data_IF_645531877270
#
_entry.id   IF_645531877270
#
_cell.length_a   1.000
_cell.length_b   1.000
_cell.length_c   1.000
_cell.angle_alpha   90.00
_cell.angle_beta   90.00
_cell.angle_gamma   90.00
#
_symmetry.space_group_name_H-M   'P 1'
#
loop_
_entity.id
_entity.type
_entity.pdbx_description
1 polymer ?
#
# COMPACT_ATOMS: atom_id res chain seq x y z
N UNK A 1 -26.26 -9.41 -29.58
CA UNK A 1 -25.26 -8.89 -29.32
C UNK A 1 -24.20 -9.68 -29.55
N UNK A 2 -23.36 -9.71 -30.56
CA UNK A 2 -22.24 -10.45 -31.16
C UNK A 2 -21.54 -10.23 -30.13
N UNK A 3 -21.08 -11.06 -29.19
CA UNK A 3 -20.17 -11.39 -27.66
C UNK A 3 -18.98 -11.82 -28.32
N UNK A 4 -17.97 -11.66 -27.78
CA UNK A 4 -16.21 -12.29 -27.66
C UNK A 4 -16.49 -13.26 -27.51
N UNK A 5 -15.88 -14.44 -27.90
CA UNK A 5 -15.69 -15.55 -28.15
C UNK A 5 -14.60 -15.52 -26.43
N UNK A 6 -14.56 -16.92 -25.79
CA UNK A 6 -13.77 -17.23 -24.66
C UNK A 6 -12.27 -16.82 -25.45
N UNK A 7 -12.14 -17.45 -26.76
CA UNK A 7 -10.60 -17.13 -27.13
C UNK A 7 -10.29 -15.99 -26.91
N UNK A 8 -11.09 -15.18 -27.60
CA UNK A 8 -10.93 -13.31 -27.77
C UNK A 8 -10.78 -12.95 -26.71
N UNK A 9 -11.29 -12.92 -25.54
CA UNK A 9 -11.23 -12.81 -24.09
C UNK A 9 -10.22 -13.04 -23.20
N UNK A 10 -9.16 -13.96 -23.78
CA UNK A 10 -7.96 -14.65 -23.23
C UNK A 10 -7.09 -13.64 -23.83
N UNK A 11 -7.44 -13.59 -25.29
CA UNK A 11 -6.44 -12.74 -26.26
C UNK A 11 -6.46 -11.59 -25.44
N UNK A 12 -7.46 -10.99 -25.26
CA UNK A 12 -7.25 -9.46 -24.31
C UNK A 12 -6.40 -9.44 -23.32
N UNK A 13 -6.98 -10.51 -22.38
CA UNK A 13 -5.93 -10.94 -21.06
C UNK A 13 -5.09 -11.03 -21.19
N UNK A 14 -4.21 -11.51 -22.48
CA UNK A 14 -2.38 -11.82 -22.45
C UNK A 14 -2.09 -10.10 -23.11
N UNK A 15 -2.87 -9.74 -24.02
CA UNK A 15 -2.63 -8.85 -24.85
C UNK A 15 -2.58 -6.94 -23.49
N UNK A 16 -3.54 -7.42 -22.40
CA UNK A 16 -3.13 -6.23 -21.77
C UNK A 16 -2.36 -6.38 -20.97
N UNK A 17 -1.41 -7.36 -20.38
CA UNK A 17 -0.12 -8.17 -19.81
C UNK A 17 0.58 -7.59 -20.71
N UNK A 18 1.19 -7.60 -21.96
CA UNK A 18 1.69 -7.79 -22.56
C UNK A 18 1.79 -5.90 -22.66
N UNK A 19 1.29 -5.05 -22.48
CA UNK A 19 1.12 -3.68 -22.40
C UNK A 19 1.10 -3.49 -20.83
N UNK A 20 1.98 -3.96 -20.05
CA UNK A 20 2.31 -3.45 -18.52
C UNK A 20 1.20 -3.29 -17.02
N UNK A 21 -0.17 -4.09 -17.66
CA UNK A 21 -1.13 -4.19 -16.77
C UNK A 21 -0.95 -5.81 -16.53
N UNK A 22 -0.71 -5.86 -14.80
CA UNK A 22 -0.07 -7.02 -14.05
C UNK A 22 -1.15 -7.53 -13.12
N UNK A 23 -1.93 -6.49 -12.30
CA UNK A 23 -3.00 -6.50 -11.62
C UNK A 23 -4.44 -6.46 -12.08
N UNK A 24 -4.64 -8.03 -11.24
CA UNK A 24 -5.97 -8.70 -11.98
C UNK A 24 -7.07 -7.91 -11.40
N UNK A 25 -7.19 -6.89 -10.85
CA UNK A 25 -8.53 -6.17 -10.91
C UNK A 25 -8.74 -4.84 -11.86
N UNK A 26 -7.16 -3.90 -11.90
CA UNK A 26 -7.67 -3.04 -13.32
C UNK A 26 -7.20 -4.15 -14.77
N UNK A 27 -6.57 -5.19 -14.66
CA UNK A 27 -6.47 -5.84 -15.69
C UNK A 27 -8.26 -6.43 -16.16
N UNK A 28 -9.01 -7.09 -14.98
CA UNK A 28 -10.06 -7.64 -15.81
C UNK A 28 -11.16 -6.10 -15.77
N UNK A 29 -10.93 -4.66 -15.31
CA UNK A 29 -11.63 -3.68 -16.11
C UNK A 29 -11.20 -3.63 -16.98
N UNK A 30 -10.09 -3.34 -17.98
CA UNK A 30 -9.71 -3.04 -18.87
C UNK A 30 -9.88 -4.09 -19.97
N UNK A 31 -9.80 -5.21 -19.80
CA UNK A 31 -10.56 -6.18 -21.05
C UNK A 31 -11.99 -5.92 -20.56
N UNK A 32 -12.51 -5.88 -19.79
CA UNK A 32 -13.99 -5.44 -20.24
C UNK A 32 -14.73 -4.12 -21.18
N UNK A 33 -13.67 -3.33 -20.47
CA UNK A 33 -13.80 -1.45 -21.50
C UNK A 33 -13.50 -2.40 -22.94
N UNK A 34 -12.22 -3.17 -23.10
CA UNK A 34 -11.62 -3.07 -24.42
C UNK A 34 -12.40 -4.40 -25.27
N UNK A 35 -13.25 -5.33 -24.55
CA UNK A 35 -14.13 -6.25 -25.36
C UNK A 35 -15.68 -5.19 -25.70
N UNK A 36 -16.30 -4.66 -24.77
CA UNK A 36 -16.87 -3.65 -24.83
C UNK A 36 -16.88 -2.72 -26.22
N UNK A 37 -15.92 -2.25 -26.11
CA UNK A 37 -15.21 -1.14 -27.08
C UNK A 37 -15.29 -2.04 -28.84
N UNK A 38 -14.53 -3.12 -28.66
CA UNK A 38 -14.59 -3.78 -29.64
C UNK A 38 -15.83 -4.62 -30.63
N UNK A 39 -17.10 -5.28 -29.42
CA UNK A 39 -18.29 -5.29 -30.02
C UNK A 39 -19.07 -4.11 -30.44
N UNK A 40 -18.74 -2.94 -30.43
CA UNK A 40 -19.62 -2.10 -30.52
C UNK A 40 -19.02 -1.50 -32.24
N UNK A 41 -17.22 -1.48 -32.09
CA UNK A 41 -16.51 -1.40 -33.33
C UNK A 41 -17.36 -2.43 -34.19
N UNK A 42 -17.51 -3.55 -33.85
CA UNK A 42 -18.26 -5.06 -34.86
C UNK A 42 -19.41 -4.49 -35.21
N UNK A 43 -19.91 -4.25 -34.25
CA UNK A 43 -21.72 -4.02 -34.92
C UNK A 43 -21.92 -2.48 -35.90
N UNK A 44 -20.96 -1.29 -35.48
CA UNK A 44 -21.02 -0.35 -36.15
C UNK A 44 -20.06 -0.75 -37.54
N UNK A 45 -19.37 -1.89 -37.87
CA UNK A 45 -18.49 -1.75 -39.01
C UNK A 45 -18.06 -3.77 -38.79
N UNK A 46 -19.06 -4.34 -39.58
CA UNK A 46 -19.01 -5.81 -39.58
C UNK A 46 -18.32 -5.82 -40.58
N UNK A 47 -17.16 -5.67 -41.37
CA UNK A 47 -16.11 -6.06 -42.03
C UNK A 47 -14.90 -5.67 -40.77
N UNK A 48 -14.94 -5.16 -40.01
CA UNK A 48 -13.96 -5.12 -39.18
C UNK A 48 -12.99 -6.55 -38.67
N UNK A 49 -11.96 -6.91 -38.20
CA UNK A 49 -11.37 -7.93 -38.03
C UNK A 49 -11.51 -8.14 -36.55
N UNK A 50 -11.31 -8.66 -35.47
CA UNK A 50 -11.07 -8.62 -34.38
C UNK A 50 -9.86 -7.94 -34.18
N UNK A 51 -8.59 -8.12 -34.69
CA UNK A 51 -7.54 -7.17 -34.01
C UNK A 51 -7.64 -6.06 -34.34
N UNK A 52 -8.21 -5.94 -35.63
CA UNK A 52 -7.99 -3.83 -36.09
C UNK A 52 -9.06 -3.52 -35.30
N UNK A 53 -10.45 -4.02 -34.58
CA UNK A 53 -10.77 -3.13 -33.44
C UNK A 53 -10.23 -3.17 -32.26
N UNK A 54 -9.42 -4.00 -31.84
CA UNK A 54 -8.41 -4.20 -30.78
C UNK A 54 -7.59 -3.01 -30.79
N UNK A 55 -7.00 -2.88 -31.76
CA UNK A 55 -5.83 -1.54 -32.33
C UNK A 55 -6.67 -0.23 -32.16
N UNK A 56 -7.88 -0.32 -32.78
CA UNK A 56 -8.58 0.59 -32.84
C UNK A 56 -8.85 1.37 -31.20
N UNK A 57 -9.75 -0.10 -31.02
CA UNK A 57 -9.83 0.50 -29.05
C UNK A 57 -8.70 0.95 -28.26
N UNK A 58 -7.94 0.21 -28.64
CA UNK A 58 -6.68 0.87 -27.78
C UNK A 58 -5.49 2.20 -27.99
N UNK A 59 -6.24 2.28 -29.50
CA UNK A 59 -5.80 3.63 -30.00
C UNK A 59 -6.19 4.72 -29.06
N UNK A 60 -7.13 4.59 -28.57
CA UNK A 60 -8.15 5.57 -28.08
C UNK A 60 -7.23 6.05 -26.22
N UNK A 61 -6.38 4.54 -26.33
CA UNK A 61 -5.27 5.29 -24.73
C UNK A 61 -4.70 6.29 -25.15
N UNK A 62 -3.85 6.71 -26.32
CA UNK A 62 -3.30 7.80 -26.62
C UNK A 62 -1.46 7.16 -26.87
N UNK A 63 -0.88 7.39 -26.78
CA UNK A 63 1.06 7.15 -26.95
C UNK A 63 1.18 6.25 -26.03
N UNK A 64 0.81 6.93 -24.35
CA UNK A 64 0.85 5.67 -23.26
C UNK A 64 0.22 4.47 -23.31
N UNK A 65 -0.26 4.37 -24.08
CA UNK A 65 -1.26 3.12 -23.47
C UNK A 65 -1.94 3.54 -22.44
N UNK A 66 -2.08 2.16 -21.82
CA UNK A 66 -2.78 2.42 -20.59
C UNK A 66 -1.77 2.12 -19.43
N UNK A 67 -0.65 3.03 -19.57
CA UNK A 67 0.48 3.36 -18.27
C UNK A 67 -0.47 4.84 -17.38
N UNK A 68 -1.49 5.55 -18.62
CA UNK A 68 -1.75 7.07 -17.76
C UNK A 68 -2.92 6.10 -16.66
N UNK A 69 -3.53 5.47 -17.21
CA UNK A 69 -5.02 4.78 -16.44
C UNK A 69 -4.74 4.07 -14.87
N UNK A 70 -3.19 2.89 -15.26
CA UNK A 70 -2.28 2.10 -14.16
C UNK A 70 -2.12 3.63 -13.37
N UNK A 71 -1.65 4.80 -13.59
CA UNK A 71 -0.66 5.25 -12.39
C UNK A 71 -1.81 6.47 -11.86
N UNK A 72 -2.85 6.27 -12.43
CA UNK A 72 -4.13 7.19 -12.03
C UNK A 72 -4.96 6.39 -10.69
N UNK A 73 -5.27 5.12 -11.45
CA UNK A 73 -5.39 4.32 -10.51
C UNK A 73 -5.01 4.07 -9.15
N UNK A 74 -3.02 3.45 -9.49
CA UNK A 74 -2.62 3.91 -8.36
C UNK A 74 -2.73 4.67 -7.57
N UNK A 75 -2.63 6.08 -7.76
CA UNK A 75 -2.79 7.14 -7.70
C UNK A 75 -3.75 7.14 -6.10
N UNK A 76 -5.18 7.19 -6.80
CA UNK A 76 -6.34 6.67 -5.85
C UNK A 76 -6.07 5.80 -5.02
N UNK A 77 -5.88 4.56 -5.37
CA UNK A 77 -5.51 3.75 -4.07
C UNK A 77 -4.79 3.81 -3.17
N UNK A 78 -3.43 4.79 -3.42
CA UNK A 78 -2.64 5.48 -2.60
C UNK A 78 -3.19 6.58 -1.55
N UNK A 79 -4.34 7.33 -2.09
CA UNK A 79 -4.61 8.09 -1.22
C UNK A 79 -5.90 7.49 -0.61
N UNK A 80 -6.75 6.07 -0.83
CA UNK A 80 -7.39 5.51 -0.31
C UNK A 80 -6.81 4.89 0.73
N UNK A 81 -5.69 4.64 0.88
CA UNK A 81 -4.43 3.69 1.94
C UNK A 81 -4.50 4.41 2.60
N UNK A 82 -3.88 5.68 2.64
CA UNK A 82 -4.08 6.72 3.54
C UNK A 82 -4.73 7.29 4.47
N UNK A 83 -6.28 7.37 3.47
CA UNK A 83 -6.98 7.45 4.81
C UNK A 83 -7.33 5.81 5.08
N UNK A 84 -6.81 4.73 5.22
CA UNK A 84 -7.01 3.60 5.93
C UNK A 84 -6.34 3.21 6.63
N UNK A 85 -4.96 4.33 6.64
CA UNK A 85 -3.78 4.26 7.88
C UNK A 85 -4.81 5.36 8.78
N UNK A 86 -5.19 6.29 8.36
CA UNK A 86 -5.05 7.48 9.34
C UNK A 86 -6.37 6.69 10.52
N UNK A 87 -7.28 6.26 9.29
CA UNK A 87 -8.94 5.50 10.43
C UNK A 87 -8.22 3.97 11.43
N UNK A 88 -7.42 3.66 10.73
CA UNK A 88 -6.60 2.63 12.12
C UNK A 88 -5.93 2.98 12.87
N UNK A 89 -5.35 4.11 12.95
CA UNK A 89 -4.68 4.66 13.33
C UNK A 89 -5.44 5.87 14.46
N UNK A 90 -6.27 6.38 14.40
CA UNK A 90 -7.07 7.37 15.17
C UNK A 90 -7.93 5.72 15.81
N UNK A 91 -8.24 4.71 15.23
CA UNK A 91 -9.04 3.80 16.06
C UNK A 91 -8.18 3.12 17.27
N UNK A 92 -7.07 3.21 17.23
CA UNK A 92 -5.85 2.76 18.22
C UNK A 92 -5.97 3.21 19.21
N UNK A 93 -6.36 4.85 19.48
CA UNK A 93 -6.41 5.35 21.08
C UNK A 93 -7.92 5.21 21.79
N UNK A 94 -8.13 3.76 21.92
CA UNK A 94 -8.78 3.37 23.06
C UNK A 94 -8.58 4.08 24.62
N UNK A 95 -9.24 4.21 25.63
CA UNK A 95 -9.06 5.02 26.80
C UNK A 95 -7.88 4.13 27.57
N UNK A 96 -7.96 2.66 27.91
CA UNK A 96 -6.41 1.82 27.91
C UNK A 96 -5.35 2.03 26.91
N UNK A 97 -5.62 2.06 25.61
CA UNK A 97 -4.42 2.30 25.56
C UNK A 97 -3.49 3.81 25.09
N UNK A 98 -4.71 4.78 25.31
CA UNK A 98 -4.10 6.30 25.50
C UNK A 98 -3.18 6.38 26.72
N UNK A 99 -3.45 5.29 28.54
CA UNK A 99 -2.97 5.57 29.06
C UNK A 99 -1.89 4.43 28.90
N UNK A 100 -1.76 3.33 28.28
CA UNK A 100 -0.40 2.64 27.56
C UNK A 100 0.18 3.40 27.13
N UNK A 101 0.13 4.65 26.20
CA UNK A 101 1.08 5.64 25.24
C UNK A 101 1.44 7.04 26.24
N UNK A 102 0.60 7.01 27.20
CA UNK A 102 1.07 8.06 28.26
C UNK A 102 2.10 7.43 29.12
N UNK A 103 1.63 6.22 30.25
CA UNK A 103 2.90 5.17 30.43
C UNK A 103 4.35 4.95 29.55
N UNK A 104 4.31 4.33 28.20
CA UNK A 104 5.12 4.22 27.50
C UNK A 104 5.98 5.71 26.92
N UNK A 105 5.35 6.83 27.60
CA UNK A 105 5.61 8.10 26.94
C UNK A 105 6.81 8.70 28.15
N UNK A 106 6.37 8.24 29.47
CA UNK A 106 7.08 8.76 30.63
C UNK A 106 8.04 7.71 30.45
N UNK A 107 7.69 6.54 30.67
CA UNK A 107 8.92 5.39 30.44
C UNK A 107 10.24 6.03 30.08
N UNK A 108 9.77 6.18 28.50
CA UNK A 108 10.94 6.79 27.43
C UNK A 108 11.39 7.72 27.70
N UNK A 109 10.95 8.99 28.67
CA UNK A 109 11.11 10.15 28.99
C UNK A 109 12.44 9.94 29.57
N UNK A 110 11.81 8.99 30.99
CA UNK A 110 12.46 8.83 32.63
C UNK A 110 13.94 8.33 31.65
N UNK A 111 13.70 7.15 31.31
CA UNK A 111 15.13 6.65 30.88
C UNK A 111 15.74 7.76 29.98
N UNK A 112 15.57 8.06 28.58
CA UNK A 112 16.34 9.59 28.07
C UNK A 112 16.87 10.19 29.08
N UNK A 113 16.26 10.78 30.37
CA UNK A 113 16.66 11.77 31.25
C UNK A 113 17.63 11.39 32.12
N UNK A 114 17.84 9.85 31.67
CA UNK A 114 19.11 9.29 32.68
C UNK A 114 20.44 9.53 32.31
N UNK A 115 20.31 9.82 31.09
CA UNK A 115 21.28 9.39 30.06
C UNK A 115 21.73 10.72 29.40
N UNK A 116 23.23 10.87 29.28
CA UNK A 116 23.82 11.94 28.63
C UNK A 116 23.69 11.85 27.19
N UNK A 117 23.22 13.28 26.39
CA UNK A 117 23.16 13.25 25.29
C UNK A 117 23.37 12.27 23.56
N UNK A 118 24.27 11.75 23.73
CA UNK A 118 25.14 11.10 22.96
C UNK A 118 24.46 9.56 23.23
N UNK A 119 24.00 8.98 24.04
CA UNK A 119 23.43 7.61 24.75
C UNK A 119 22.52 8.17 24.28
N UNK A 120 21.56 9.13 24.78
CA UNK A 120 19.75 9.57 24.00
C UNK A 120 19.47 9.12 23.05
N UNK A 121 20.24 9.42 22.38
CA UNK A 121 20.63 9.09 20.39
C UNK A 121 20.24 7.87 19.95
N UNK A 122 21.49 6.88 20.90
CA UNK A 122 22.10 5.57 20.30
C UNK A 122 20.85 4.77 21.08
N UNK A 123 19.84 4.95 22.15
CA UNK A 123 18.90 4.61 22.50
C UNK A 123 17.64 4.28 21.57
N UNK A 124 17.68 5.63 20.97
CA UNK A 124 16.28 6.23 20.20
C UNK A 124 16.62 5.20 19.01
N UNK A 125 18.26 5.09 18.17
CA UNK A 125 18.26 4.21 17.31
C UNK A 125 18.03 3.25 17.38
N UNK A 126 18.58 2.43 18.55
CA UNK A 126 18.74 0.99 18.91
C UNK A 126 16.94 0.37 18.93
N UNK A 127 16.06 1.18 19.11
CA UNK A 127 14.59 1.31 19.26
C UNK A 127 14.17 1.03 17.91
N UNK A 128 14.54 1.45 16.88
CA UNK A 128 14.00 2.11 15.79
C UNK A 128 14.70 0.76 14.82
N UNK A 129 15.76 -0.04 15.12
CA UNK A 129 16.75 -0.80 14.40
C UNK A 129 15.83 -1.99 14.87
N UNK A 130 15.25 -2.25 16.34
CA UNK A 130 14.75 -3.05 16.41
C UNK A 130 13.45 -3.43 16.32
N UNK A 131 12.47 -2.20 15.97
CA UNK A 131 11.51 -2.21 14.98
C UNK A 131 11.26 -2.73 13.72
N UNK A 132 12.60 -1.57 13.00
CA UNK A 132 12.78 -1.97 11.57
C UNK A 132 13.23 -3.77 11.34
N UNK A 133 13.76 -4.38 12.11
CA UNK A 133 14.16 -5.69 12.01
C UNK A 133 12.67 -6.40 12.29
N UNK A 134 12.28 -6.54 12.89
CA UNK A 134 11.02 -6.83 13.14
C UNK A 134 9.63 -6.67 11.85
N UNK A 135 9.82 -5.24 11.48
CA UNK A 135 9.14 -4.77 10.18
C UNK A 135 9.95 -6.06 8.80
N UNK A 136 10.74 -5.60 9.02
CA UNK A 136 11.38 -6.21 7.63
C UNK A 136 11.81 -8.05 7.64
N UNK A 137 11.42 -8.49 9.25
CA UNK A 137 11.11 -9.75 8.63
C UNK A 137 9.80 -9.68 8.44
N UNK A 138 8.61 -9.24 9.24
CA UNK A 138 7.04 -9.30 8.65
C UNK A 138 6.77 -8.97 7.24
N UNK A 139 7.89 -8.36 6.61
CA UNK A 139 7.65 -7.30 4.65
C UNK A 139 8.07 -8.96 4.09
N UNK A 140 9.42 -9.48 4.52
CA UNK A 140 9.54 -11.08 4.00
C UNK A 140 8.82 -11.68 3.65
N UNK A 141 7.90 -12.08 5.10
CA UNK A 141 7.12 -12.95 5.01
C UNK A 141 5.57 -12.47 4.38
N UNK A 142 5.59 -11.61 4.50
CA UNK A 142 4.19 -11.16 3.96
C UNK A 142 4.20 -11.15 2.34
N UNK A 143 5.30 -10.60 1.91
CA UNK A 143 6.09 -10.86 0.09
C UNK A 143 5.70 -12.59 -0.16
N UNK A 144 6.32 -13.32 0.56
CA UNK A 144 6.32 -14.55 0.09
C UNK A 144 4.90 -14.98 -0.05
N UNK A 145 4.02 -14.86 1.21
CA UNK A 145 2.49 -14.91 0.99
C UNK A 145 1.95 -14.76 -0.38
N UNK A 146 2.40 -13.46 -0.66
CA UNK A 146 1.57 -12.44 -1.86
C UNK A 146 2.33 -13.45 -2.99
N UNK A 147 2.99 -13.67 -3.28
CA UNK A 147 4.16 -14.20 -4.76
C UNK A 147 3.38 -15.71 -4.69
N UNK A 148 3.04 -16.37 -3.87
CA UNK A 148 2.01 -17.96 -3.55
C UNK A 148 0.54 -17.45 -4.02
N UNK A 149 0.02 -16.20 -4.33
CA UNK A 149 -1.52 -15.92 -4.69
C UNK A 149 -1.19 -15.89 -6.66
N UNK A 150 -2.34 -16.65 -6.65
CA UNK A 150 -2.30 -16.81 -8.18
C UNK A 150 -2.62 -15.41 -9.06
N UNK A 151 -3.57 -14.96 -8.01
CA UNK A 151 -4.19 -12.73 -8.56
C UNK A 151 -3.00 -12.37 -7.91
N UNK A 152 -2.89 -11.08 -8.47
CA UNK A 152 -2.37 -9.81 -7.99
C UNK A 152 -3.58 -9.09 -8.06
N UNK A 153 -3.64 -8.35 -6.97
CA UNK A 153 -4.58 -7.23 -6.21
C UNK A 153 -3.57 -5.85 -6.28
N UNK A 154 -3.72 -5.07 -6.88
CA UNK A 154 -3.03 -3.68 -6.67
C UNK A 154 -3.08 -2.96 -5.33
N UNK A 155 -3.99 -3.41 -4.95
CA UNK A 155 -4.20 -2.74 -3.22
C UNK A 155 -3.27 -3.66 -2.35
N UNK A 156 -2.96 -5.09 -2.36
CA UNK A 156 -1.64 -5.65 -1.59
C UNK A 156 -0.22 -5.32 -1.69
N UNK A 157 -0.35 -4.87 -3.29
CA UNK A 157 1.09 -4.60 -3.57
C UNK A 157 1.12 -2.91 -2.82
N UNK A 158 0.00 -1.98 -2.70
CA UNK A 158 0.53 -0.79 -2.12
C UNK A 158 0.25 -1.27 -1.08
N UNK A 159 -0.03 -1.79 0.33
CA UNK A 159 0.44 -2.73 1.61
C UNK A 159 1.55 -2.91 1.71
N UNK A 160 1.95 -4.00 0.85
CA UNK A 160 3.60 -4.27 0.58
C UNK A 160 4.41 -2.94 0.43
N UNK A 161 4.15 -2.07 -0.15
CA UNK A 161 5.05 -1.38 -0.44
C UNK A 161 5.19 0.03 0.61
N UNK A 162 4.18 0.10 1.00
CA UNK A 162 4.15 0.86 1.67
C UNK A 162 4.39 0.43 3.49
N UNK A 163 4.15 -0.51 4.04
CA UNK A 163 4.91 -1.34 5.02
C UNK A 163 6.06 -1.30 5.23
N UNK A 164 6.52 -1.30 3.61
CA UNK A 164 8.13 -1.02 2.90
C UNK A 164 8.68 0.46 2.96
N UNK A 165 8.00 1.36 3.12
CA UNK A 165 8.28 2.59 3.42
C UNK A 165 9.61 2.93 4.54
N UNK A 166 10.60 2.88 3.67
CA UNK A 166 11.98 3.30 4.15
C UNK A 166 12.20 4.42 4.44
N UNK A 167 11.83 5.12 4.12
CA UNK A 167 11.45 6.95 3.91
C UNK A 167 11.19 7.38 5.66
N UNK A 168 10.31 6.85 6.33
CA UNK A 168 10.28 7.03 7.54
C UNK A 168 10.98 6.96 8.20
N UNK A 169 12.02 5.63 7.94
CA UNK A 169 12.91 5.19 9.21
C UNK A 169 14.54 6.01 8.60
N UNK A 170 14.25 7.22 7.49
CA UNK A 170 15.46 8.03 7.64
C UNK A 170 15.30 9.38 8.70
N UNK A 171 13.49 9.56 9.47
CA UNK A 171 13.41 10.65 9.92
C UNK A 171 14.04 10.61 11.09
N UNK A 172 14.39 9.24 12.01
CA UNK A 172 15.28 9.03 13.36
C UNK A 172 16.90 9.19 12.61
N UNK A 173 17.46 9.63 11.65
CA UNK A 173 18.60 9.07 11.30
C UNK A 173 19.12 11.00 11.32
N UNK A 174 17.97 11.61 10.39
CA UNK A 174 18.26 13.08 10.46
C UNK A 174 18.00 13.83 11.83
N UNK A 175 16.79 13.41 12.71
CA UNK A 175 16.73 14.23 14.05
C UNK A 175 18.24 13.93 14.90
N UNK A 176 18.52 12.95 14.31
CA UNK A 176 20.05 12.71 15.04
C UNK A 176 21.25 13.07 14.56
N UNK A 177 21.30 14.02 13.45
CA UNK A 177 21.95 14.91 12.72
C UNK A 177 21.82 16.19 12.97
N UNK A 178 20.85 16.43 13.56
CA UNK A 178 20.56 17.74 13.92
C UNK A 178 21.66 17.90 15.28
N UNK A 179 22.44 19.12 15.35
CA UNK A 179 22.93 19.94 16.26
C UNK A 179 22.25 20.49 17.72
N UNK A 180 21.07 19.84 17.64
CA UNK A 180 20.51 20.38 19.02
C UNK A 180 20.48 19.58 19.77
N UNK A 181 21.36 20.48 21.12
CA UNK A 181 21.54 19.79 22.53
C UNK A 181 19.94 19.93 22.96
N UNK A 182 19.51 18.74 23.90
CA UNK A 182 18.86 18.24 23.91
C UNK A 182 18.81 18.74 25.65
N UNK A 183 18.98 20.29 25.45
CA UNK A 183 19.00 20.34 27.52
C UNK A 183 17.54 20.95 28.36
N UNK A 184 16.79 20.96 26.98
CA UNK A 184 15.16 21.24 27.69
C UNK A 184 14.58 19.97 28.07
N UNK A 185 14.18 20.46 29.29
CA UNK A 185 13.41 19.08 29.70
C UNK A 185 12.13 19.07 28.96
N UNK A 186 11.40 20.10 28.95
CA UNK A 186 10.17 20.31 28.07
C UNK A 186 10.05 19.65 26.30
N UNK A 187 11.66 19.84 26.07
CA UNK A 187 11.87 19.24 24.80
C UNK A 187 11.88 18.24 24.61
N UNK A 188 12.62 17.29 25.90
CA UNK A 188 12.81 15.92 25.87
C UNK A 188 11.46 15.05 25.84
N UNK A 189 10.91 15.78 26.55
CA UNK A 189 9.48 15.53 26.40
C UNK A 189 8.57 15.10 25.77
N UNK A 190 8.31 16.49 24.94
CA UNK A 190 7.56 16.39 23.67
C UNK A 190 8.46 15.59 22.58
N UNK A 191 9.51 15.11 21.88
CA UNK A 191 10.26 13.93 21.26
C UNK A 191 10.11 12.84 22.01
N UNK A 192 10.04 12.52 23.21
CA UNK A 192 9.67 10.78 23.62
C UNK A 192 8.12 10.60 23.40
N UNK A 193 7.34 11.44 23.45
CA UNK A 193 5.93 11.38 22.84
C UNK A 193 5.50 11.31 21.66
N UNK A 194 6.30 11.96 20.58
CA UNK A 194 6.41 12.26 18.87
C UNK A 194 7.33 10.56 18.81
N UNK A 195 8.38 10.26 19.42
CA UNK A 195 8.86 9.05 18.95
C UNK A 195 7.75 7.57 19.66
N UNK A 196 6.81 7.12 20.57
CA UNK A 196 6.11 6.45 21.05
C UNK A 196 5.20 6.77 20.27
N UNK A 197 4.70 7.58 19.54
CA UNK A 197 3.40 7.99 18.29
C UNK A 197 4.05 7.35 17.25
N UNK A 198 5.17 7.85 16.85
CA UNK A 198 5.63 7.11 15.85
C UNK A 198 6.01 5.59 15.79
N UNK A 199 6.46 5.36 16.81
CA UNK A 199 6.45 3.85 16.65
C UNK A 199 4.49 2.78 16.84
N UNK A 200 4.00 3.83 17.55
CA UNK A 200 2.53 2.80 17.50
C UNK A 200 1.83 3.39 16.30
N UNK A 201 2.13 4.46 15.32
CA UNK A 201 1.42 4.46 14.05
C UNK A 201 2.53 3.46 13.10
N UNK A 202 3.41 2.80 13.44
CA UNK A 202 4.40 1.55 12.45
C UNK A 202 3.82 0.55 13.26
N UNK A 203 3.49 0.21 14.28
CA UNK A 203 2.79 -0.82 14.86
C UNK A 203 1.05 -1.16 13.98
N UNK A 204 0.95 0.00 14.23
CA UNK A 204 -0.53 0.20 13.69
C UNK A 204 -0.48 -0.71 11.77
N UNK A 205 0.83 0.07 11.30
CA UNK A 205 0.92 -0.69 9.74
C UNK A 205 1.79 -1.56 9.45
N UNK A 206 2.09 -2.13 10.10
CA UNK A 206 2.91 -3.68 10.07
C UNK A 206 1.95 -4.44 10.68
N UNK A 207 1.39 -4.19 11.88
CA UNK A 207 0.93 -5.41 12.52
C UNK A 207 -0.64 -5.31 12.72
N UNK A 208 -1.42 -4.24 12.68
CA UNK A 208 -2.77 -4.29 12.65
C UNK A 208 -3.74 -3.80 10.98
N UNK A 209 -2.71 -3.35 10.01
CA UNK A 209 -3.30 -3.06 8.74
C UNK A 209 -3.15 -4.09 8.02
N UNK A 210 -1.94 -5.27 7.99
CA UNK A 210 -1.92 -6.96 7.26
C UNK A 210 -2.86 -7.51 8.20
N UNK A 211 -2.86 -7.86 8.97
CA UNK A 211 -4.32 -8.62 9.76
C UNK A 211 -5.64 -8.12 9.50
N UNK A 212 -5.63 -7.13 8.73
CA UNK A 212 -7.42 -6.91 7.96
C UNK A 212 -7.03 -6.94 6.84
N UNK A 213 -5.86 -7.29 5.87
CA UNK A 213 -5.87 -7.09 4.36
C UNK A 213 -6.94 -7.19 3.55
N UNK A 214 -7.82 -9.09 4.08
CA UNK A 214 -8.57 -9.67 3.11
C UNK A 214 -10.04 -8.81 3.38
N UNK A 215 -10.04 -8.27 4.87
CA UNK A 215 -11.70 -7.68 4.92
C UNK A 215 -11.38 -6.03 4.02
N UNK A 216 -9.94 -5.20 3.59
CA UNK A 216 -9.66 -3.93 3.30
C UNK A 216 -10.33 -4.80 1.71
N UNK A 217 -9.65 -5.79 1.04
CA UNK A 217 -9.44 -6.27 -0.08
C UNK A 217 -11.38 -6.48 -0.44
N UNK A 218 -11.58 -7.27 0.30
CA UNK A 218 -13.29 -7.47 0.16
C UNK A 218 -14.59 -6.41 -0.03
N UNK A 219 -14.05 -5.24 0.65
CA UNK A 219 -14.86 -3.84 0.91
C UNK A 219 -14.19 -3.39 -0.23
N UNK A 220 -12.66 -3.72 -1.22
CA UNK A 220 -12.49 -2.77 -2.24
C UNK A 220 -12.87 -2.95 -3.74
N UNK A 221 -13.04 -4.31 -3.76
CA UNK A 221 -12.99 -5.70 -4.57
C UNK A 221 -14.12 -6.47 -4.38
N UNK A 222 -15.25 -6.22 -4.97
CA UNK A 222 -16.87 -6.96 -4.62
C UNK A 222 -16.43 -8.56 -5.24
N UNK A 223 -15.95 -8.50 -6.64
CA UNK A 223 -14.88 -9.55 -6.93
C UNK A 223 -14.05 -10.29 -6.86
N UNK A 224 -13.61 -9.51 -5.37
CA UNK A 224 -12.75 -10.59 -4.91
C UNK A 224 -13.03 -11.52 -4.03
N UNK A 225 -14.44 -11.42 -3.54
CA UNK A 225 -15.10 -12.74 -2.89
C UNK A 225 -15.08 -13.41 -3.81
N UNK A 226 -15.73 -13.66 -5.22
CA UNK A 226 -15.91 -14.90 -6.22
C UNK A 226 -14.82 -15.66 -6.64
N UNK A 227 -13.51 -14.67 -6.28
CA UNK A 227 -12.22 -15.62 -6.50
C UNK A 227 -11.73 -16.35 -5.48
N UNK A 228 -12.86 -16.23 -4.02
CA UNK A 228 -12.46 -17.19 -3.05
C UNK A 228 -13.25 -18.58 -2.90
N UNK A 229 -13.83 -18.55 -3.81
CA UNK A 229 -15.17 -19.21 -3.69
C UNK A 229 -15.43 -20.61 -4.92
N UNK A 230 -13.82 -20.64 -6.03
CA UNK A 230 -13.40 -20.90 -7.17
C UNK A 230 -12.34 -21.68 -6.76
#
# INVERSE_FOLDING_TARGET
MNKLTEEQIQELYSFTRDHFVYHFDLQTELVDHLANGIEVLLLQHPNLSFNEALQMEFKKFGVFGFQEVVEERRKALNKKYLKIIFNFYKAYFTIPKIMLTVILTILLYTTLSSFTPNYQNSIIMGLYLSFFAIAFIRLIKYNTILKKKKHKWMLEEILLTQMGLFSLFQLPIHILNMPVEIESSYFLGLMSFFNVSIIILFYVMVFQIPSKAEDLLEKTYPEYKLTKTL
#
